data_IF_845780746032
#
_entry.id   IF_845780746032
#
_cell.length_a   1.000
_cell.length_b   1.000
_cell.length_c   1.000
_cell.angle_alpha   90.00
_cell.angle_beta   90.00
_cell.angle_gamma   90.00
#
_symmetry.space_group_name_H-M   'P 1'
#
loop_
_entity.id
_entity.type
_entity.pdbx_description
1 polymer ?
#
# COMPACT_ATOMS: atom_id res chain seq x y z
N UNK A 1 32.53 38.99 6.84
CA UNK A 1 32.69 37.86 5.63
C UNK A 1 31.66 37.21 5.70
N UNK A 2 30.50 37.70 4.90
CA UNK A 2 29.54 36.95 4.58
C UNK A 2 28.55 35.98 5.00
N UNK A 3 27.86 35.53 5.57
CA UNK A 3 26.88 35.12 5.90
C UNK A 3 25.67 35.48 4.37
N UNK A 4 25.16 35.04 3.44
CA UNK A 4 24.16 34.71 2.55
C UNK A 4 23.29 34.18 3.16
N UNK A 5 22.15 34.93 3.60
CA UNK A 5 20.52 34.44 3.53
C UNK A 5 19.98 34.39 2.35
N UNK A 6 20.23 32.72 1.76
CA UNK A 6 19.28 32.28 0.86
C UNK A 6 17.86 32.48 1.17
N UNK A 7 17.29 33.71 0.83
CA UNK A 7 15.61 34.38 0.63
C UNK A 7 14.79 33.09 -0.19
N UNK A 8 14.36 32.43 0.36
CA UNK A 8 13.09 31.44 -0.07
C UNK A 8 12.17 32.72 -0.60
N UNK A 9 11.73 32.53 -2.30
CA UNK A 9 11.18 33.05 -2.77
C UNK A 9 9.74 32.84 -2.77
N UNK A 10 8.59 33.69 -2.59
CA UNK A 10 7.30 33.40 -2.40
C UNK A 10 6.84 31.93 -2.78
N UNK A 11 5.99 30.98 -1.69
CA UNK A 11 5.62 29.99 -2.26
C UNK A 11 4.69 30.28 -4.05
N UNK A 12 5.14 29.37 -5.10
CA UNK A 12 3.75 29.55 -5.72
C UNK A 12 2.84 28.53 -5.28
N UNK A 13 1.66 28.90 -6.31
CA UNK A 13 0.48 28.09 -6.12
C UNK A 13 0.53 26.47 -5.99
N UNK A 14 0.42 25.98 -4.83
CA UNK A 14 0.57 24.31 -4.90
C UNK A 14 -0.45 23.85 -6.03
N UNK A 15 0.24 23.44 -7.33
CA UNK A 15 -0.90 22.91 -8.58
C UNK A 15 -0.82 21.30 -8.06
N UNK A 16 -2.52 21.17 -7.55
CA UNK A 16 -2.32 20.14 -7.17
C UNK A 16 -2.05 18.91 -7.84
N UNK A 17 -1.83 18.89 -9.09
CA UNK A 17 -1.64 17.79 -10.18
C UNK A 17 0.20 17.36 -9.69
N UNK A 18 1.18 17.94 -8.99
CA UNK A 18 2.21 17.59 -9.02
C UNK A 18 2.98 16.34 -8.29
N UNK A 19 3.49 15.25 -8.95
CA UNK A 19 3.90 14.04 -8.06
C UNK A 19 5.17 14.34 -7.07
N UNK A 20 4.98 14.32 -6.29
CA UNK A 20 6.39 14.40 -4.66
C UNK A 20 7.40 13.52 -5.63
N UNK A 21 8.68 13.91 -6.06
CA UNK A 21 9.99 13.19 -6.46
C UNK A 21 9.85 12.60 -7.46
N UNK A 22 8.77 13.08 -8.49
CA UNK A 22 8.88 12.47 -9.74
C UNK A 22 10.71 12.41 -10.64
N UNK A 23 10.83 10.67 -10.29
CA UNK A 23 12.26 10.63 -11.00
C UNK A 23 11.72 10.98 -12.78
N UNK A 24 12.78 11.31 -13.32
CA UNK A 24 12.42 11.99 -15.35
C UNK A 24 12.06 10.33 -15.73
N UNK A 25 11.52 10.68 -16.46
CA UNK A 25 11.08 9.57 -17.81
C UNK A 25 11.04 8.48 -17.35
N UNK A 26 9.94 7.88 -16.95
CA UNK A 26 9.46 6.04 -17.46
C UNK A 26 9.78 5.50 -18.80
N UNK A 27 10.92 5.81 -19.68
CA UNK A 27 11.11 5.38 -21.09
C UNK A 27 10.75 4.20 -21.19
N UNK A 28 9.87 3.58 -22.29
CA UNK A 28 10.28 2.36 -22.54
C UNK A 28 12.02 1.97 -22.76
N UNK A 29 12.14 0.71 -22.23
CA UNK A 29 13.58 -0.14 -22.52
C UNK A 29 14.58 0.41 -21.42
N UNK A 30 14.53 -0.04 -20.37
CA UNK A 30 15.66 0.37 -18.66
C UNK A 30 15.15 -0.99 -18.10
N UNK A 31 15.14 -2.06 -17.96
CA UNK A 31 15.43 -3.11 -17.64
C UNK A 31 15.58 -4.50 -18.21
N UNK A 32 16.70 -4.54 -19.58
CA UNK A 32 17.19 -5.81 -19.85
C UNK A 32 18.28 -5.36 -19.44
N UNK A 33 19.08 -6.77 -18.46
CA UNK A 33 19.83 -6.96 -18.53
C UNK A 33 19.74 -8.73 -17.56
N UNK A 34 19.89 -9.83 -17.95
CA UNK A 34 20.07 -11.19 -17.31
C UNK A 34 19.06 -11.65 -17.70
N UNK A 35 18.66 -12.58 -18.34
CA UNK A 35 18.31 -13.93 -18.95
C UNK A 35 16.94 -14.62 -18.22
N UNK A 36 15.97 -13.68 -18.38
CA UNK A 36 14.58 -13.82 -18.36
C UNK A 36 13.86 -12.74 -19.03
N UNK A 37 13.86 -12.69 -20.50
CA UNK A 37 12.67 -11.58 -20.58
C UNK A 37 11.39 -10.92 -19.98
N UNK A 38 11.63 -9.93 -19.26
CA UNK A 38 10.93 -9.39 -17.97
C UNK A 38 9.79 -8.72 -19.57
N UNK A 39 8.77 -9.78 -19.30
CA UNK A 39 7.34 -9.26 -20.30
C UNK A 39 6.64 -8.17 -19.73
N UNK A 40 6.58 -6.89 -20.36
CA UNK A 40 5.91 -5.93 -20.07
C UNK A 40 5.51 -5.07 -21.48
N UNK A 41 4.06 -4.31 -21.45
CA UNK A 41 3.99 -3.88 -22.72
C UNK A 41 3.52 -2.18 -22.30
N UNK A 42 4.21 -1.41 -22.55
CA UNK A 42 3.35 0.05 -22.29
C UNK A 42 2.14 0.23 -23.25
N UNK A 43 0.99 0.37 -22.60
CA UNK A 43 -0.35 0.52 -23.36
C UNK A 43 -0.95 2.06 -23.21
N UNK A 44 0.00 2.98 -22.09
CA UNK A 44 -0.83 4.58 -21.86
C UNK A 44 0.31 5.16 -20.72
N UNK A 45 0.58 6.39 -21.39
CA UNK A 45 1.95 7.55 -20.37
C UNK A 45 2.94 7.45 -20.87
N UNK A 46 3.65 6.52 -19.51
CA UNK A 46 5.67 6.30 -19.68
C UNK A 46 6.08 7.62 -19.53
N UNK A 47 5.57 8.99 -19.84
CA UNK A 47 6.22 10.34 -19.91
C UNK A 47 5.73 11.31 -19.23
N UNK A 48 6.23 12.48 -19.54
CA UNK A 48 5.63 13.55 -19.03
C UNK A 48 4.69 14.24 -19.67
N UNK A 49 3.06 14.52 -19.27
CA UNK A 49 2.32 15.03 -20.34
C UNK A 49 2.66 16.25 -21.32
N UNK A 50 1.83 16.61 -22.31
CA UNK A 50 2.31 17.52 -23.32
C UNK A 50 1.92 18.43 -22.35
N UNK A 51 2.02 19.78 -23.13
CA UNK A 51 1.38 20.99 -22.25
C UNK A 51 2.23 21.20 -20.55
N UNK A 52 2.52 20.53 -20.39
CA UNK A 52 3.40 20.90 -19.04
C UNK A 52 4.93 20.54 -19.21
N UNK A 53 5.96 21.63 -19.23
CA UNK A 53 7.42 21.73 -19.53
C UNK A 53 8.07 21.86 -18.28
N UNK A 54 6.92 22.36 -17.43
CA UNK A 54 7.58 22.58 -16.16
C UNK A 54 6.94 21.98 -15.11
N UNK A 55 7.08 21.98 -14.01
CA UNK A 55 7.11 21.09 -12.75
C UNK A 55 7.27 19.20 -12.77
N UNK A 56 6.81 18.77 -11.91
CA UNK A 56 6.22 17.30 -11.56
C UNK A 56 5.46 16.32 -11.78
N UNK A 57 5.20 16.77 -13.30
CA UNK A 57 3.90 15.93 -13.85
C UNK A 57 4.12 14.53 -14.38
N UNK A 58 3.82 13.33 -14.52
CA UNK A 58 3.84 12.18 -15.05
C UNK A 58 2.35 11.92 -15.51
N UNK A 59 2.50 11.46 -16.75
CA UNK A 59 0.58 11.41 -17.15
C UNK A 59 0.99 9.68 -16.45
N UNK A 60 -0.53 9.62 -16.01
CA UNK A 60 -1.32 8.05 -16.10
C UNK A 60 -0.92 7.06 -16.95
N UNK A 61 -0.44 6.12 -15.75
CA UNK A 61 0.70 5.41 -17.15
C UNK A 61 0.30 3.89 -16.56
N UNK A 62 -0.14 3.36 -17.79
CA UNK A 62 -0.62 1.64 -17.92
C UNK A 62 0.49 0.50 -18.47
N UNK A 63 1.20 -0.38 -17.26
CA UNK A 63 1.67 -1.36 -18.03
C UNK A 63 0.81 -2.58 -17.90
N UNK A 64 0.45 -3.58 -19.41
CA UNK A 64 -0.17 -4.53 -19.40
C UNK A 64 0.61 -5.93 -19.20
N UNK A 65 0.79 -7.26 -19.72
CA UNK A 65 1.55 -8.34 -19.51
C UNK A 65 2.59 -8.33 -18.81
N UNK A 66 2.54 -8.01 -17.86
CA UNK A 66 3.26 -7.51 -17.12
C UNK A 66 3.81 -9.27 -15.53
N UNK A 67 5.39 -9.40 -15.89
CA UNK A 67 5.67 -10.87 -15.23
C UNK A 67 5.36 -10.30 -13.73
N UNK A 68 5.12 -11.38 -13.28
CA UNK A 68 4.79 -11.48 -11.22
C UNK A 68 6.64 -10.92 -10.76
N UNK A 69 7.14 -11.24 -11.22
CA UNK A 69 8.66 -10.92 -11.15
C UNK A 69 9.45 -9.62 -11.91
N UNK A 70 8.54 -8.93 -12.15
CA UNK A 70 8.97 -7.54 -12.63
C UNK A 70 8.86 -6.57 -11.84
N UNK A 71 10.03 -5.86 -11.63
CA UNK A 71 10.20 -4.92 -10.46
C UNK A 71 8.72 -4.10 -10.54
N UNK A 72 8.24 -3.51 -11.44
CA UNK A 72 7.16 -2.29 -11.45
C UNK A 72 6.03 -3.74 -10.70
N UNK A 73 5.93 -4.93 -10.82
CA UNK A 73 4.40 -5.41 -10.14
C UNK A 73 5.13 -5.68 -8.29
N UNK A 74 6.33 -5.86 -7.99
CA UNK A 74 6.84 -6.57 -6.41
C UNK A 74 7.03 -4.86 -5.49
N UNK A 75 7.64 -3.56 -6.55
CA UNK A 75 8.07 -2.65 -5.61
C UNK A 75 6.85 -1.45 -5.61
N UNK A 76 6.28 -0.77 -4.68
CA UNK A 76 6.03 -0.03 -4.07
C UNK A 76 6.48 1.46 -5.57
N UNK A 77 5.89 2.39 -6.37
CA UNK A 77 5.89 3.30 -7.58
C UNK A 77 5.77 4.22 -6.64
N UNK A 78 4.39 4.33 -6.14
CA UNK A 78 3.73 5.24 -5.59
C UNK A 78 3.32 6.92 -6.30
N UNK A 79 3.21 6.49 -7.46
CA UNK A 79 2.85 7.41 -8.49
C UNK A 79 1.74 7.30 -9.41
N UNK A 80 1.41 7.51 -10.55
CA UNK A 80 0.05 6.86 -11.13
C UNK A 80 0.44 6.08 -12.62
N UNK A 81 1.01 5.13 -11.82
CA UNK A 81 1.64 4.07 -12.86
C UNK A 81 0.41 2.44 -11.83
N UNK A 82 0.00 1.92 -13.09
CA UNK A 82 -0.83 0.65 -12.87
C UNK A 82 -0.03 -0.49 -13.73
N UNK A 83 0.07 -1.21 -13.30
CA UNK A 83 0.90 -2.88 -13.52
C UNK A 83 -0.58 -3.89 -13.32
N UNK A 84 -0.87 -4.30 -14.60
CA UNK A 84 -1.84 -5.12 -15.12
C UNK A 84 -1.06 -6.69 -15.36
N UNK A 85 -1.49 -7.66 -14.75
CA UNK A 85 -1.33 -9.11 -15.05
C UNK A 85 -2.47 -10.21 -14.91
N UNK A 86 -2.58 -10.77 -16.06
CA UNK A 86 -3.93 -12.02 -16.21
C UNK A 86 -3.65 -12.40 -16.09
N UNK A 87 -4.61 -13.67 -15.33
CA UNK A 87 -4.72 -14.68 -14.54
C UNK A 87 -5.97 -15.81 -14.81
N UNK A 88 -5.70 -16.67 -15.24
CA UNK A 88 -6.61 -17.67 -15.61
C UNK A 88 -7.94 -18.06 -14.27
N UNK A 89 -7.32 -18.29 -13.45
CA UNK A 89 -8.22 -18.94 -12.23
C UNK A 89 -8.17 -18.45 -10.89
N UNK A 90 -8.88 -18.44 -9.38
CA UNK A 90 -9.02 -17.99 -8.37
C UNK A 90 -7.38 -18.52 -7.92
N UNK A 91 -6.96 -19.53 -7.67
CA UNK A 91 -5.78 -20.26 -7.26
C UNK A 91 -4.60 -19.24 -7.68
N UNK A 92 -4.45 -19.28 -9.14
CA UNK A 92 -3.74 -18.10 -9.64
C UNK A 92 -3.86 -16.69 -9.00
N UNK A 93 -5.23 -16.30 -9.02
CA UNK A 93 -5.23 -14.17 -8.96
C UNK A 93 -5.07 -14.90 -7.60
N UNK A 94 -5.13 -15.17 -6.47
CA UNK A 94 -4.97 -15.29 -5.38
C UNK A 94 -3.06 -15.78 -4.80
N UNK A 95 -2.62 -16.65 -5.30
CA UNK A 95 -1.25 -16.94 -5.92
C UNK A 95 -0.33 -15.21 -6.33
N UNK A 96 -0.82 -14.70 -6.77
CA UNK A 96 -0.91 -13.53 -7.69
C UNK A 96 -0.37 -12.43 -6.88
N UNK A 97 -1.52 -12.66 -5.80
CA UNK A 97 -1.89 -11.48 -5.24
C UNK A 97 -1.47 -11.22 -3.85
N UNK A 98 -1.14 -12.41 -3.37
CA UNK A 98 -0.37 -12.64 -2.00
C UNK A 98 0.97 -13.01 -2.42
N UNK A 99 1.89 -13.27 -3.59
CA UNK A 99 3.39 -13.05 -4.03
C UNK A 99 3.56 -11.52 -3.92
N UNK A 100 3.57 -10.71 -2.76
CA UNK A 100 3.88 -9.66 -2.34
C UNK A 100 4.60 -9.43 -1.33
N UNK A 101 5.80 -8.36 -0.70
CA UNK A 101 6.18 -8.18 0.54
C UNK A 101 4.81 -7.48 1.32
N UNK A 102 4.28 -7.07 0.69
CA UNK A 102 2.82 -5.87 1.38
C UNK A 102 1.97 -6.75 1.51
N UNK A 103 1.27 -5.93 2.22
CA UNK A 103 -0.25 -6.47 2.94
C UNK A 103 -1.31 -5.41 3.19
N UNK A 104 -1.60 -4.58 2.66
CA UNK A 104 -2.06 -2.81 2.78
C UNK A 104 -3.47 -2.91 2.82
N UNK A 105 -3.71 -3.29 1.68
CA UNK A 105 -5.11 -3.54 0.70
C UNK A 105 -5.10 -4.29 -0.52
N UNK A 106 -6.24 -4.90 -0.39
CA UNK A 106 -6.62 -5.46 -1.65
C UNK A 106 -8.41 -5.00 -2.65
N UNK A 107 -8.45 -5.09 -3.29
CA UNK A 107 -10.04 -4.79 -4.39
C UNK A 107 -10.07 -5.93 -5.23
N UNK A 108 -11.44 -6.52 -4.88
CA UNK A 108 -11.92 -7.84 -5.36
C UNK A 108 -13.38 -6.93 -6.39
N UNK A 109 -13.31 -7.72 -7.00
CA UNK A 109 -14.37 -7.47 -8.16
C UNK A 109 -15.07 -8.86 -8.82
N UNK A 110 -16.19 -9.08 -8.17
CA UNK A 110 -17.24 -10.39 -8.86
C UNK A 110 -18.47 -10.06 -8.28
N UNK A 111 -19.25 -11.07 -9.03
CA UNK A 111 -20.58 -10.72 -8.74
C UNK A 111 -20.92 -11.81 -8.12
N UNK A 112 -20.34 -13.24 -7.85
CA UNK A 112 -20.31 -14.56 -7.27
C UNK A 112 -19.80 -14.01 -6.00
N UNK A 113 -20.93 -14.29 -4.31
CA UNK A 113 -20.94 -14.11 -3.12
C UNK A 113 -19.73 -14.96 -2.45
N UNK A 114 -20.15 -15.90 -3.30
CA UNK A 114 -19.04 -17.32 -2.72
C UNK A 114 -17.62 -17.21 -2.64
N UNK A 115 -17.36 -16.61 -4.21
CA UNK A 115 -16.31 -16.14 -4.43
C UNK A 115 -15.51 -14.85 -3.71
N UNK A 116 -16.30 -13.75 -3.64
CA UNK A 116 -15.65 -12.38 -3.10
C UNK A 116 -15.95 -13.14 -1.61
N UNK A 117 -16.21 -13.95 -0.88
CA UNK A 117 -16.21 -13.80 0.69
C UNK A 117 -14.94 -15.35 0.32
N UNK A 118 -14.84 -16.04 -0.01
CA UNK A 118 -13.78 -17.16 0.36
C UNK A 118 -12.35 -16.47 -0.77
N UNK A 119 -12.53 -15.64 -1.51
CA UNK A 119 -11.08 -15.23 -1.85
C UNK A 119 -10.78 -14.23 -0.85
N UNK A 120 -11.53 -12.97 -0.16
CA UNK A 120 -11.40 -12.16 0.14
C UNK A 120 -11.15 -13.13 2.20
N UNK A 121 -11.05 -13.75 2.58
CA UNK A 121 -10.64 -14.59 3.30
C UNK A 121 -9.42 -14.92 3.44
N UNK A 122 -8.67 -15.10 2.21
CA UNK A 122 -7.16 -15.53 2.01
C UNK A 122 -6.67 -14.69 1.33
N UNK A 123 -6.96 -13.25 0.78
CA UNK A 123 -5.64 -12.35 0.84
C UNK A 123 -5.28 -11.89 1.90
N UNK A 124 -4.19 -11.83 1.79
CA UNK A 124 -3.28 -11.33 2.71
C UNK A 124 -3.30 -10.11 2.92
N UNK A 125 -4.23 -8.69 3.10
CA UNK A 125 -4.28 -7.69 3.11
C UNK A 125 -5.17 -6.93 4.61
N UNK A 126 -5.08 -5.98 5.13
CA UNK A 126 -5.52 -5.78 6.06
C UNK A 126 -6.77 -5.47 5.78
N UNK A 127 -6.78 -4.58 4.97
CA UNK A 127 -7.77 -3.98 4.26
C UNK A 127 -8.36 -4.75 3.10
N UNK A 128 -9.65 -4.91 2.62
CA UNK A 128 -10.43 -5.84 1.40
C UNK A 128 -11.42 -4.88 1.34
N UNK A 129 -11.63 -4.65 0.04
CA UNK A 129 -12.57 -3.94 -0.52
C UNK A 129 -13.51 -5.22 -1.58
N UNK A 130 -14.78 -5.29 -1.22
CA UNK A 130 -15.61 -6.08 -2.17
C UNK A 130 -16.26 -5.24 -3.24
N UNK A 131 -16.20 -5.13 -4.92
CA UNK A 131 -17.17 -4.16 -5.68
C UNK A 131 -16.89 -2.83 -5.47
N UNK A 132 -16.33 -1.92 -4.78
CA UNK A 132 -16.16 -0.55 -4.39
C UNK A 132 -14.42 -0.31 -4.42
N UNK A 133 -14.31 0.87 -4.72
CA UNK A 133 -12.91 1.59 -4.71
C UNK A 133 -12.81 1.86 -2.96
N UNK A 134 -12.08 2.61 -2.07
CA UNK A 134 -11.35 2.99 -0.83
C UNK A 134 -12.57 3.71 -0.25
N UNK A 135 -13.88 3.12 -0.09
CA UNK A 135 -14.99 3.80 0.91
C UNK A 135 -14.37 3.15 2.02
N UNK A 136 -14.28 4.39 3.30
CA UNK A 136 -13.99 4.43 4.80
C UNK A 136 -14.96 4.43 5.63
N UNK A 137 -15.16 3.63 6.81
CA UNK A 137 -15.85 3.94 7.71
C UNK A 137 -14.54 3.98 8.98
N UNK A 138 -14.68 5.41 9.83
CA UNK A 138 -13.47 5.37 10.37
C UNK A 138 -13.92 4.98 12.03
N UNK A 139 -14.46 4.28 11.98
CA UNK A 139 -14.77 3.35 13.36
C UNK A 139 -13.93 1.49 13.07
N UNK A 140 -13.81 1.63 12.21
CA UNK A 140 -13.53 0.18 11.66
C UNK A 140 -11.97 0.55 11.46
N UNK A 141 -11.09 -0.65 12.20
CA UNK A 141 -9.75 -1.04 12.06
C UNK A 141 -9.23 -0.47 10.66
N UNK A 142 -7.98 -0.03 10.69
CA UNK A 142 -7.08 0.45 9.53
C UNK A 142 -5.98 0.38 9.89
N UNK A 143 -4.86 -0.90 8.86
CA UNK A 143 -3.88 -1.44 9.23
C UNK A 143 -3.37 -2.08 8.09
N UNK A 144 -2.06 -2.59 7.91
CA UNK A 144 -1.64 -3.62 6.89
C UNK A 144 -1.09 -4.65 7.82
N UNK A 145 -1.15 -5.62 7.04
CA UNK A 145 0.00 -7.16 7.46
C UNK A 145 1.37 -7.09 6.74
N UNK A 146 2.20 -7.70 6.97
CA UNK A 146 3.46 -8.37 6.44
C UNK A 146 4.29 -6.77 6.42
N UNK A 147 5.15 -6.67 5.58
CA UNK A 147 5.93 -5.18 5.69
C UNK A 147 5.05 -4.11 4.98
N UNK A 148 3.61 -4.03 5.19
CA UNK A 148 2.79 -2.69 5.56
C UNK A 148 1.86 -2.07 6.69
N UNK A 149 2.92 -3.00 7.44
CA UNK A 149 2.55 -2.31 8.88
C UNK A 149 2.84 -3.00 10.30
N UNK A 150 2.73 -2.79 11.43
CA UNK A 150 2.27 -3.52 12.66
C UNK A 150 1.03 -2.95 13.26
N UNK A 151 0.38 -3.00 14.06
CA UNK A 151 -1.18 -3.07 14.36
C UNK A 151 -2.15 -2.40 14.00
N UNK A 152 -2.93 -1.40 14.52
CA UNK A 152 -4.24 -0.99 13.66
C UNK A 152 -4.54 0.39 14.09
N UNK A 153 -5.31 1.40 13.06
CA UNK A 153 -5.71 2.79 13.65
C UNK A 153 -7.18 2.53 13.98
N UNK A 154 -8.06 3.07 13.85
CA UNK A 154 -9.04 3.45 13.76
C UNK A 154 -10.55 2.94 14.92
N UNK A 155 -11.13 3.54 15.53
CA UNK A 155 -11.89 3.45 16.39
C UNK A 155 -11.48 2.81 17.61
N UNK A 156 -12.32 2.28 18.22
CA UNK A 156 -11.76 1.66 19.49
C UNK A 156 -10.58 0.87 19.24
N UNK A 157 -9.78 0.46 17.81
CA UNK A 157 -8.62 -0.38 18.16
C UNK A 157 -7.40 0.65 18.19
N UNK A 158 -7.49 1.79 18.01
CA UNK A 158 -6.33 3.00 18.41
C UNK A 158 -5.94 3.04 19.70
N UNK A 159 -7.02 2.91 20.42
CA UNK A 159 -6.90 2.35 21.99
C UNK A 159 -5.70 1.63 21.98
N UNK A 160 -5.35 0.61 22.11
CA UNK A 160 -4.45 -0.80 22.13
C UNK A 160 -2.80 0.45 22.17
N UNK A 161 -2.72 1.35 21.23
CA UNK A 161 -1.77 1.79 20.82
C UNK A 161 -1.63 3.21 21.13
N UNK A 162 -2.89 3.95 21.20
CA UNK A 162 -1.86 5.26 22.39
C UNK A 162 -2.27 5.32 23.80
N UNK A 163 -3.02 4.21 24.43
CA UNK A 163 -2.82 3.79 26.07
C UNK A 163 -1.87 2.58 26.29
N UNK A 164 -1.66 3.00 27.71
CA UNK A 164 -1.17 1.74 28.30
C UNK A 164 -2.00 1.81 29.31
N UNK A 165 -2.11 0.31 29.37
CA UNK A 165 -2.92 -0.75 30.24
C UNK A 165 -2.47 -0.81 31.66
N UNK A 166 -3.12 -0.76 32.47
CA UNK A 166 -2.38 -0.92 33.86
C UNK A 166 -3.86 -1.50 34.61
N UNK A 167 -3.49 -2.90 35.82
CA UNK A 167 -4.27 -3.64 36.46
C UNK A 167 -3.63 -3.17 37.38
N UNK A 168 -4.66 -2.62 38.70
CA UNK A 168 -4.33 -2.63 39.91
C UNK A 168 -5.50 -3.39 40.61
N UNK A 169 -4.67 -4.43 41.68
CA UNK A 169 -5.05 -5.37 42.46
C UNK A 169 -5.14 -4.67 44.05
N UNK A 170 -6.13 -4.95 44.72
CA UNK A 170 -6.10 -4.29 46.30
C UNK A 170 -6.87 -5.48 47.21
N UNK A 171 -6.17 -5.84 48.47
CA UNK A 171 -6.79 -7.03 48.62
C UNK A 171 -7.70 -6.19 50.04
N UNK A 172 -8.50 -5.95 50.55
CA UNK A 172 -9.59 -5.21 51.57
C UNK A 172 -9.48 -6.67 52.96
N UNK A 173 -8.91 -7.53 53.04
CA UNK A 173 -8.98 -8.48 53.89
C UNK A 173 -8.60 -9.64 53.87
N UNK A 174 -8.67 -10.54 54.87
CA UNK A 174 -7.84 -11.62 54.69
C UNK A 174 -7.88 -12.59 53.69
N UNK A 175 -6.39 -12.30 52.93
CA UNK A 175 -6.57 -13.65 51.72
C UNK A 175 -5.65 -14.82 51.76
N UNK A 176 -6.17 -16.10 51.34
CA UNK A 176 -5.63 -17.29 51.34
C UNK A 176 -4.21 -16.74 50.51
N UNK A 177 -2.96 -16.72 51.23
CA UNK A 177 -1.75 -16.96 50.79
C UNK A 177 -1.04 -18.55 50.88
N UNK A 178 -0.49 -19.14 50.22
CA UNK A 178 -0.16 -20.42 50.35
C UNK A 178 1.60 -20.10 50.80
N UNK A 179 1.64 -21.27 51.55
CA UNK A 179 3.20 -21.31 52.45
C UNK A 179 4.03 -22.04 51.84
N UNK A 180 4.56 -22.33 51.01
CA UNK A 180 5.91 -23.21 50.77
C UNK A 180 6.85 -23.76 51.94
N UNK A 181 6.85 -25.14 51.85
CA UNK A 181 8.12 -25.16 53.30
C UNK A 181 8.14 -24.92 54.67
N UNK A 182 6.55 -25.51 54.90
CA UNK A 182 6.14 -25.38 56.07
C UNK A 182 5.98 -26.73 56.78
#
# INVERSE_FOLDING_TARGET
>A
PGQEHRRRGPARPQDPGGCPGAPGTLREGGLLRGDRQVRSRLLAGGGRPEGLPEGNYIAPTVFADVSPDARIFQEEIFGPVVAITPFENDDEALALANNTKYGLAAYIWTQNLTRAHNFSQNVEAGMVWLNSHNVRDLRTPFGGVKASGLGHEGGYRSIDFYTDQQAVHITLGAVHTPKFGA
#
